data_IF_548661411757
#
_entry.id   IF_548661411757
#
_cell.length_a   1.000
_cell.length_b   1.000
_cell.length_c   1.000
_cell.angle_alpha   90.00
_cell.angle_beta   90.00
_cell.angle_gamma   90.00
#
_symmetry.space_group_name_H-M   'P 1'
#
loop_
_entity.id
_entity.type
_entity.pdbx_description
1 polymer ?
#
# COMPACT_ATOMS: atom_id res chain seq x y z
N UNK A 1 35.16 24.34 30.31
CA UNK A 1 34.08 25.01 30.97
C UNK A 1 33.52 26.12 31.82
N UNK A 2 33.37 27.41 31.09
CA UNK A 2 32.84 28.44 31.48
C UNK A 2 31.90 29.50 31.33
N UNK A 3 31.11 28.68 29.71
CA UNK A 3 29.84 29.46 29.00
C UNK A 3 28.47 29.60 29.89
N UNK A 4 27.74 28.73 31.01
CA UNK A 4 26.97 28.45 31.67
C UNK A 4 26.36 29.57 32.87
N UNK A 5 27.27 29.88 33.33
CA UNK A 5 27.19 30.82 34.72
C UNK A 5 27.16 32.59 34.64
N UNK A 6 27.21 32.89 33.60
CA UNK A 6 26.77 34.13 33.07
C UNK A 6 25.51 34.40 32.59
N UNK A 7 24.51 33.74 32.27
CA UNK A 7 23.25 33.79 31.68
C UNK A 7 22.28 34.62 32.83
N UNK A 8 21.73 35.51 32.49
CA UNK A 8 20.46 35.62 33.16
C UNK A 8 19.43 34.71 33.26
N UNK A 9 19.16 34.42 34.13
CA UNK A 9 17.99 33.74 35.29
C UNK A 9 16.90 34.15 34.05
N UNK A 10 16.73 34.85 33.55
CA UNK A 10 15.56 34.83 32.09
C UNK A 10 15.95 34.11 31.79
N UNK A 11 17.12 33.99 30.72
CA UNK A 11 17.33 32.99 29.52
C UNK A 11 17.54 31.52 29.92
N UNK A 12 18.02 31.45 31.15
CA UNK A 12 17.33 30.32 31.69
C UNK A 12 15.88 29.50 31.44
N UNK A 13 15.26 30.22 31.81
CA UNK A 13 13.56 29.86 31.93
C UNK A 13 13.49 30.14 30.34
N UNK A 14 13.91 30.80 29.77
CA UNK A 14 13.46 30.86 28.01
C UNK A 14 13.95 29.94 27.08
N UNK A 15 15.10 29.44 27.65
CA UNK A 15 15.54 27.82 27.26
C UNK A 15 15.09 26.69 27.67
N UNK A 16 14.49 26.82 28.86
CA UNK A 16 13.38 25.49 29.29
C UNK A 16 12.25 25.73 28.47
N UNK A 17 11.59 26.93 28.08
CA UNK A 17 10.40 26.59 27.61
C UNK A 17 10.69 26.81 26.27
N UNK A 18 11.32 27.03 25.69
CA UNK A 18 11.64 26.61 24.43
C UNK A 18 12.13 25.04 24.15
N UNK A 19 12.60 24.20 24.90
CA UNK A 19 12.78 23.31 25.06
C UNK A 19 11.48 22.22 24.99
N UNK A 20 11.10 22.37 25.61
CA UNK A 20 9.67 21.72 25.99
C UNK A 20 8.29 22.31 24.94
N UNK A 21 9.09 23.48 24.40
CA UNK A 21 7.90 23.65 22.70
C UNK A 21 8.57 22.94 21.84
N UNK A 22 9.94 23.01 21.37
CA UNK A 22 10.48 22.20 20.72
C UNK A 22 10.09 20.29 21.22
N UNK A 23 10.11 20.40 22.22
CA UNK A 23 10.02 18.34 22.84
C UNK A 23 8.51 18.09 22.21
N UNK A 24 7.34 19.31 22.36
CA UNK A 24 6.39 19.16 22.38
C UNK A 24 5.60 18.60 20.74
N UNK A 25 6.57 19.91 19.93
CA UNK A 25 6.41 19.66 18.33
C UNK A 25 6.94 18.52 17.45
N UNK A 26 8.14 17.85 18.64
CA UNK A 26 8.49 16.75 17.82
C UNK A 26 8.01 15.40 18.25
N UNK A 27 7.19 15.32 18.81
CA UNK A 27 6.10 14.35 19.70
C UNK A 27 4.89 14.42 18.94
N UNK A 28 4.23 15.50 18.44
CA UNK A 28 3.29 15.73 17.40
C UNK A 28 3.52 15.63 15.50
N UNK A 29 4.49 15.56 15.65
CA UNK A 29 5.10 15.08 13.94
C UNK A 29 5.27 14.01 14.50
N UNK A 30 5.78 12.73 15.33
CA UNK A 30 6.36 11.68 15.46
C UNK A 30 4.82 11.05 15.34
N UNK A 31 3.52 11.26 16.53
CA UNK A 31 2.60 10.82 16.55
C UNK A 31 1.35 11.17 14.67
N UNK A 32 1.69 11.99 14.55
CA UNK A 32 1.56 12.63 12.81
C UNK A 32 1.66 11.46 12.10
N UNK A 33 3.06 10.88 11.82
CA UNK A 33 3.79 10.17 10.89
C UNK A 33 3.29 8.93 11.19
N UNK A 34 3.59 7.98 12.59
CA UNK A 34 2.94 7.20 12.42
C UNK A 34 1.18 6.93 12.38
N UNK A 35 0.14 7.69 12.85
CA UNK A 35 -0.73 7.68 12.15
C UNK A 35 -1.51 8.00 10.65
N UNK A 36 -0.38 8.54 10.26
CA UNK A 36 -0.70 8.79 8.39
C UNK A 36 -0.49 7.59 7.74
N UNK A 37 0.79 7.04 8.41
CA UNK A 37 1.19 4.85 7.91
C UNK A 37 0.36 4.60 8.14
N UNK A 38 -0.64 4.39 9.25
CA UNK A 38 -1.44 3.43 9.25
C UNK A 38 -3.19 3.89 8.73
N UNK A 39 -3.45 4.90 8.56
CA UNK A 39 -4.15 5.42 8.23
C UNK A 39 -4.47 4.91 6.30
N UNK A 40 -3.13 5.61 6.09
CA UNK A 40 -2.83 5.33 4.64
C UNK A 40 -2.90 3.66 4.06
N UNK A 41 -2.41 2.91 4.92
CA UNK A 41 -2.48 1.50 4.84
C UNK A 41 -4.24 0.88 4.72
N UNK A 42 -5.06 2.01 5.60
CA UNK A 42 -6.47 0.95 5.85
C UNK A 42 -7.24 1.83 4.49
N UNK A 43 -7.07 2.91 3.80
CA UNK A 43 -7.50 3.87 2.79
C UNK A 43 -6.86 2.72 1.62
N UNK A 44 -5.47 2.23 1.59
CA UNK A 44 -5.09 1.49 0.10
C UNK A 44 -5.68 0.04 0.61
N UNK A 45 -6.38 -0.20 1.21
CA UNK A 45 -6.53 -1.42 0.99
C UNK A 45 -8.20 -1.58 0.74
N UNK A 46 -8.69 -0.56 1.53
CA UNK A 46 -10.28 -0.30 1.36
C UNK A 46 -10.35 -0.19 -0.66
N UNK A 47 -9.52 0.82 -1.01
CA UNK A 47 -9.43 1.25 -2.53
C UNK A 47 -9.14 -0.13 -3.48
N UNK A 48 -8.20 -0.65 -3.00
CA UNK A 48 -7.99 -1.99 -3.77
C UNK A 48 -8.78 -3.35 -3.61
N UNK A 49 -9.55 -3.21 -2.57
CA UNK A 49 -10.62 -4.05 -2.17
C UNK A 49 -11.71 -3.82 -3.19
N UNK A 50 -11.71 -2.52 -3.52
CA UNK A 50 -13.13 -1.76 -4.72
C UNK A 50 -12.58 -1.98 -6.10
N UNK A 51 -11.28 -2.17 -6.17
CA UNK A 51 -10.85 -1.87 -8.05
C UNK A 51 -10.67 -3.60 -7.82
N UNK A 52 -10.13 -4.77 -7.07
CA UNK A 52 -10.52 -5.92 -7.12
C UNK A 52 -11.86 -5.87 -7.65
N UNK A 53 -12.53 -5.57 -6.66
CA UNK A 53 -14.43 -6.11 -6.73
C UNK A 53 -14.80 -6.01 -8.00
N UNK A 54 -14.83 -4.58 -8.66
CA UNK A 54 -15.22 -4.28 -9.89
C UNK A 54 -14.48 -4.87 -11.40
N UNK A 55 -13.10 -5.12 -11.05
CA UNK A 55 -12.30 -6.09 -11.98
C UNK A 55 -12.56 -7.58 -12.03
N UNK A 56 -12.75 -7.61 -10.93
CA UNK A 56 -13.72 -9.14 -10.67
C UNK A 56 -14.94 -9.57 -11.35
N UNK A 57 -15.73 -8.54 -11.51
CA UNK A 57 -17.02 -8.24 -11.54
C UNK A 57 -16.83 -8.36 -13.38
N UNK A 58 -15.99 -7.51 -13.91
CA UNK A 58 -16.15 -7.12 -15.53
C UNK A 58 -15.04 -8.22 -15.99
N UNK A 59 -14.01 -9.14 -15.28
CA UNK A 59 -13.72 -10.40 -15.22
C UNK A 59 -14.60 -11.49 -15.34
N UNK A 60 -16.02 -11.56 -14.79
CA UNK A 60 -16.51 -12.82 -14.91
C UNK A 60 -17.47 -12.84 -16.11
N UNK A 61 -17.36 -12.27 -17.03
CA UNK A 61 -18.11 -11.99 -18.29
C UNK A 61 -16.81 -12.64 -19.01
N UNK A 62 -15.76 -12.53 -19.23
CA UNK A 62 -14.57 -12.67 -19.91
C UNK A 62 -14.05 -14.06 -19.47
N UNK A 63 -14.42 -14.54 -18.26
CA UNK A 63 -14.02 -16.05 -18.19
C UNK A 63 -14.98 -17.24 -18.19
N UNK A 64 -16.04 -16.55 -18.56
CA UNK A 64 -17.44 -16.81 -18.64
C UNK A 64 -18.00 -17.97 -20.55
N UNK A 65 -16.98 -16.40 -21.05
CA UNK A 65 -17.07 -16.85 -22.22
C UNK A 65 -15.83 -17.70 -22.99
N UNK A 66 -14.62 -17.55 -22.12
CA UNK A 66 -13.49 -18.35 -22.30
C UNK A 66 -12.56 -17.37 -23.24
N UNK A 67 -12.89 -16.27 -22.75
CA UNK A 67 -12.29 -15.06 -23.75
C UNK A 67 -10.82 -14.43 -22.76
N UNK A 68 -9.19 -14.79 -23.26
CA UNK A 68 -8.48 -14.30 -22.69
C UNK A 68 -7.97 -13.18 -23.11
N UNK A 69 -8.33 -12.60 -24.00
CA UNK A 69 -8.00 -11.31 -24.67
C UNK A 69 -8.82 -9.97 -23.84
N UNK A 70 -9.90 -10.29 -23.62
CA UNK A 70 -11.08 -9.64 -22.99
C UNK A 70 -10.56 -9.40 -21.19
N UNK A 71 -10.21 -10.51 -20.75
CA UNK A 71 -9.75 -10.71 -19.86
C UNK A 71 -8.43 -10.04 -19.55
N UNK A 72 -7.65 -10.16 -20.50
CA UNK A 72 -6.22 -9.25 -20.44
C UNK A 72 -6.42 -7.71 -20.49
N UNK A 73 -7.19 -7.38 -21.50
CA UNK A 73 -7.87 -5.63 -21.45
C UNK A 73 -8.47 -5.17 -19.97
N UNK A 74 -9.34 -6.02 -19.56
CA UNK A 74 -9.66 -5.71 -17.88
C UNK A 74 -8.77 -5.65 -17.08
N UNK A 75 -7.62 -6.74 -16.88
CA UNK A 75 -6.44 -6.31 -16.18
C UNK A 75 -5.20 -5.30 -16.47
N UNK A 76 -5.63 -4.62 -17.70
CA UNK A 76 -4.63 -4.19 -18.12
C UNK A 76 -5.38 -2.48 -17.45
N UNK A 77 -6.46 -2.71 -17.84
CA UNK A 77 -7.28 -1.39 -17.12
C UNK A 77 -6.17 -1.07 -15.40
N UNK A 78 -6.14 -1.92 -15.00
CA UNK A 78 -5.16 -2.05 -13.45
C UNK A 78 -3.90 -1.17 -13.54
N UNK A 79 -3.59 -1.10 -15.03
CA UNK A 79 -2.18 -0.22 -14.81
C UNK A 79 -2.23 0.97 -14.77
N UNK A 80 -3.78 1.86 -14.84
CA UNK A 80 -3.88 3.21 -14.35
C UNK A 80 -3.50 3.11 -12.76
N UNK A 81 -3.23 2.35 -12.02
CA UNK A 81 -2.84 2.51 -10.41
C UNK A 81 -2.06 2.04 -10.33
N UNK A 82 -0.44 2.88 -10.48
CA UNK A 82 0.72 2.76 -10.21
C UNK A 82 1.12 2.19 -9.58
N UNK A 83 0.31 1.59 -8.37
CA UNK A 83 0.55 1.04 -7.17
C UNK A 83 0.56 -0.78 -7.71
N UNK A 84 -0.26 -0.65 -8.71
CA UNK A 84 -0.80 -2.10 -9.47
C UNK A 84 0.65 -2.68 -9.89
N UNK A 85 1.57 -3.87 -8.86
CA UNK A 85 2.88 -4.48 -9.84
C UNK A 85 2.54 -5.36 -10.33
N UNK A 86 1.31 -5.98 -9.85
CA UNK A 86 1.18 -7.55 -10.81
C UNK A 86 -0.29 -7.70 -10.42
N UNK A 87 -1.48 -8.45 -11.54
CA UNK A 87 -2.21 -9.02 -11.18
C UNK A 87 -2.40 -10.19 -12.68
N UNK A 88 -3.15 -11.37 -12.05
CA UNK A 88 -3.24 -12.56 -12.44
C UNK A 88 -4.94 -13.20 -12.29
N UNK A 89 -5.28 -13.72 -13.19
CA UNK A 89 -6.85 -14.50 -12.98
C UNK A 89 -6.26 -15.33 -13.53
N UNK A 90 -6.72 -16.95 -11.87
CA UNK A 90 -6.34 -17.82 -11.71
C UNK A 90 -7.92 -18.37 -12.69
N UNK A 91 -7.82 -19.83 -13.75
CA UNK A 91 -8.82 -20.86 -13.44
C UNK A 91 -8.87 -21.42 -11.92
N UNK A 92 -10.12 -22.33 -12.44
CA UNK A 92 -10.63 -23.15 -10.60
C UNK A 92 -9.39 -24.65 -10.43
N UNK A 93 -8.50 -24.66 -11.75
CA UNK A 93 -7.19 -25.98 -12.16
C UNK A 93 -6.53 -24.93 -11.69
N UNK A 94 -6.32 -23.94 -10.86
CA UNK A 94 -4.86 -23.05 -10.66
C UNK A 94 -4.22 -22.19 -12.04
N UNK A 95 -4.60 -22.44 -13.15
CA UNK A 95 -4.04 -22.24 -13.99
C UNK A 95 -3.92 -20.63 -14.57
N UNK A 96 -3.10 -19.84 -14.56
CA UNK A 96 -3.18 -18.30 -15.20
C UNK A 96 -3.99 -18.21 -16.51
N UNK A 97 -5.14 -17.79 -16.39
CA UNK A 97 -5.88 -17.45 -17.75
C UNK A 97 -5.89 -16.12 -18.32
N UNK A 98 -5.37 -15.45 -17.65
CA UNK A 98 -4.57 -13.98 -17.96
C UNK A 98 -3.99 -13.30 -17.12
N UNK A 99 -2.86 -12.29 -17.01
CA UNK A 99 -1.69 -11.58 -16.37
C UNK A 99 -1.79 -10.07 -17.01
N UNK A 100 -1.46 -9.63 -15.62
CA UNK A 100 -1.00 -7.70 -16.06
C UNK A 100 0.49 -8.09 -15.35
N UNK A 101 1.62 -7.40 -15.55
CA UNK A 101 2.64 -7.32 -14.97
C UNK A 101 3.63 -5.88 -15.32
N UNK A 102 3.47 -5.23 -14.38
CA UNK A 102 4.36 -3.69 -14.42
C UNK A 102 5.32 -4.03 -15.38
N UNK A 103 6.10 -3.25 -16.20
CA UNK A 103 7.36 -3.10 -16.66
C UNK A 103 8.20 -2.89 -15.67
N UNK A 104 9.52 -3.74 -15.56
CA UNK A 104 10.50 -3.41 -14.67
C UNK A 104 10.18 -4.81 -13.60
N UNK A 105 9.13 -5.51 -13.46
CA UNK A 105 8.77 -6.36 -12.16
C UNK A 105 8.76 -7.63 -12.51
N UNK A 106 9.06 -8.59 -11.99
CA UNK A 106 8.65 -9.99 -12.44
C UNK A 106 7.52 -10.33 -11.84
N UNK A 107 6.74 -11.30 -12.58
CA UNK A 107 5.83 -11.84 -11.94
C UNK A 107 5.85 -13.12 -10.98
N UNK A 108 6.02 -13.02 -10.09
CA UNK A 108 6.36 -13.61 -9.19
C UNK A 108 4.65 -14.27 -8.15
N UNK A 109 4.10 -15.08 -9.05
CA UNK A 109 2.85 -15.65 -8.15
C UNK A 109 3.27 -15.58 -6.62
N UNK A 110 2.98 -15.16 -5.61
CA UNK A 110 3.62 -15.74 -4.29
C UNK A 110 3.20 -17.74 -4.25
N UNK A 111 3.69 -18.40 -3.29
CA UNK A 111 3.15 -19.40 -3.61
C UNK A 111 2.38 -19.99 -2.81
N UNK A 112 2.00 -18.80 -1.61
CA UNK A 112 1.57 -19.02 -0.42
C UNK A 112 -0.27 -18.05 -1.14
N UNK A 113 -0.64 -17.65 -1.70
CA UNK A 113 -1.66 -16.85 -2.38
C UNK A 113 -2.46 -17.76 -2.40
N UNK A 114 -2.71 -19.16 -2.67
CA UNK A 114 -3.68 -20.36 -2.43
C UNK A 114 -4.66 -20.27 -1.74
N UNK A 115 -4.33 -19.49 -0.50
CA UNK A 115 -5.18 -19.92 0.75
C UNK A 115 -5.93 -19.35 1.45
N UNK A 116 -6.36 -18.01 1.01
CA UNK A 116 -7.49 -17.71 2.01
C UNK A 116 -7.71 -16.14 1.25
N UNK A 117 -9.09 -16.32 0.49
CA UNK A 117 -9.96 -15.20 -0.12
C UNK A 117 -9.59 -13.85 0.83
N UNK A 118 -9.14 -12.33 0.49
CA UNK A 118 -8.62 -11.37 1.40
C UNK A 118 -7.73 -10.69 1.09
N UNK A 119 -7.37 -9.41 2.10
CA UNK A 119 -6.28 -8.50 1.85
C UNK A 119 -4.82 -9.11 2.72
N UNK A 120 -4.00 -9.53 2.12
CA UNK A 120 -3.44 -9.97 3.08
C UNK A 120 -2.02 -9.33 2.88
N UNK A 121 -1.33 -8.51 4.15
CA UNK A 121 -0.06 -7.80 3.45
C UNK A 121 1.14 -8.60 3.89
N UNK A 122 2.01 -8.99 3.07
CA UNK A 122 3.32 -9.76 3.05
C UNK A 122 4.54 -8.59 2.33
N UNK A 123 5.52 -8.22 3.28
CA UNK A 123 6.34 -7.38 3.25
C UNK A 123 5.79 -5.88 3.43
N UNK A 124 5.94 -5.58 2.10
CA UNK A 124 6.26 -4.27 1.66
C UNK A 124 4.93 -4.43 0.95
N UNK A 125 4.03 -5.39 0.30
CA UNK A 125 3.55 -5.65 -0.32
C UNK A 125 2.15 -5.98 0.43
N UNK A 126 0.82 -5.32 -1.05
CA UNK A 126 -0.71 -5.93 -0.38
C UNK A 126 -1.15 -6.27 -1.12
N UNK A 127 -1.40 -7.71 -1.03
CA UNK A 127 -1.76 -8.54 -1.62
C UNK A 127 -3.59 -8.68 -1.48
N UNK A 128 -4.24 -9.10 -2.53
CA UNK A 128 -5.44 -9.21 -2.80
C UNK A 128 -6.30 -10.24 -3.52
N UNK A 129 -6.91 -11.23 -2.69
CA UNK A 129 -7.29 -12.48 -3.39
C UNK A 129 -8.24 -12.49 -3.52
N UNK A 130 -9.00 -12.42 -4.60
CA UNK A 130 -10.81 -12.38 -4.51
C UNK A 130 -11.19 -13.67 -5.37
N UNK A 131 -12.09 -13.95 -5.24
CA UNK A 131 -12.72 -15.45 -6.12
C UNK A 131 -14.26 -14.23 -7.18
N UNK A 132 -13.95 -14.90 -8.47
CA UNK A 132 -14.72 -14.30 -9.46
C UNK A 132 -15.96 -14.80 -9.29
N UNK A 133 -16.94 -14.59 -8.80
CA UNK A 133 -18.65 -15.45 -9.50
C UNK A 133 -19.00 -14.74 -10.15
N UNK A 134 -20.10 -15.89 -11.02
CA UNK A 134 -20.84 -15.45 -11.67
C UNK A 134 -22.22 -16.51 -11.81
N UNK A 135 -23.55 -15.63 -11.14
CA UNK A 135 -24.35 -16.38 -11.02
C UNK A 135 -24.54 -17.33 -10.16
N UNK A 136 -24.33 -17.42 -8.74
CA UNK A 136 -23.21 -18.19 -7.77
C UNK A 136 -22.67 -19.07 -8.05
N UNK A 137 -21.76 -19.28 -8.55
CA UNK A 137 -20.74 -20.29 -9.26
C UNK A 137 -19.30 -19.40 -9.55
N UNK A 138 -18.49 -19.99 -8.97
CA UNK A 138 -17.06 -19.59 -8.65
C UNK A 138 -16.19 -19.76 -9.75
N UNK A 139 -16.25 -19.18 -10.85
CA UNK A 139 -15.46 -19.46 -12.09
C UNK A 139 -14.22 -19.08 -12.11
N UNK A 140 -13.55 -19.13 -11.68
CA UNK A 140 -12.14 -18.59 -11.33
C UNK A 140 -11.41 -17.74 -9.83
N UNK A 141 -10.11 -17.24 -9.56
CA UNK A 141 -9.65 -16.41 -8.77
C UNK A 141 -8.64 -15.09 -9.16
N UNK A 142 -9.23 -13.91 -8.93
CA UNK A 142 -8.41 -12.69 -9.31
C UNK A 142 -7.20 -12.99 -7.82
N UNK A 143 -6.33 -12.32 -8.43
CA UNK A 143 -5.15 -11.89 -7.82
C UNK A 143 -4.40 -10.55 -7.75
N UNK A 144 -4.52 -9.87 -7.20
CA UNK A 144 -4.07 -8.62 -7.33
C UNK A 144 -2.77 -8.35 -6.22
N UNK A 145 -1.77 -7.59 -6.41
CA UNK A 145 -0.34 -7.15 -6.03
C UNK A 145 -0.73 -6.15 -6.31
N UNK A 146 -0.16 -5.40 -4.89
CA UNK A 146 0.38 -3.76 -4.90
C UNK A 146 1.33 -3.16 -3.95
N UNK A 147 2.52 -2.85 -4.16
CA UNK A 147 3.52 -2.12 -3.64
C UNK A 147 3.25 -0.84 -2.73
N UNK A 148 3.69 -1.15 -1.61
CA UNK A 148 3.44 0.16 -0.86
C UNK A 148 4.80 1.23 -0.75
N UNK A 149 5.83 0.36 -1.26
CA UNK A 149 6.87 1.50 -1.40
C UNK A 149 6.71 2.22 -2.27
N UNK A 150 6.01 2.26 -2.78
CA UNK A 150 6.43 3.72 -3.86
C UNK A 150 6.19 4.76 -3.69
N UNK A 151 5.87 5.08 -2.12
CA UNK A 151 5.55 6.59 -1.33
C UNK A 151 6.15 6.65 -0.16
N UNK A 152 7.66 6.40 0.05
CA UNK A 152 8.62 5.86 0.95
C UNK A 152 9.68 7.42 0.72
N UNK A 153 9.23 7.53 -1.08
CA UNK A 153 9.78 8.21 -1.31
C UNK A 153 9.39 10.17 -0.55
N UNK A 154 8.58 10.44 -0.36
CA UNK A 154 7.71 11.45 0.47
C UNK A 154 8.20 12.12 1.55
N UNK A 155 8.43 11.54 2.13
CA UNK A 155 8.89 11.24 3.85
C UNK A 155 9.91 11.42 4.49
N UNK A 156 11.15 11.17 3.32
CA UNK A 156 12.61 11.39 4.00
C UNK A 156 12.49 13.12 3.78
N UNK A 157 12.04 13.82 3.57
CA UNK A 157 11.97 15.28 3.54
C UNK A 157 11.68 15.49 5.26
N UNK A 158 10.81 15.07 5.89
CA UNK A 158 9.99 15.48 7.14
C UNK A 158 10.84 14.80 7.86
N UNK A 159 11.90 13.18 7.84
CA UNK A 159 12.49 13.35 8.24
C UNK A 159 14.05 14.32 9.16
N UNK A 160 14.39 14.93 7.61
CA UNK A 160 15.28 15.74 8.50
C UNK A 160 15.12 17.09 8.68
N UNK A 161 14.04 17.12 8.94
CA UNK A 161 13.67 18.07 10.44
C UNK A 161 13.63 17.97 11.63
N UNK A 162 13.54 16.24 12.12
CA UNK A 162 13.87 15.99 13.37
C UNK A 162 15.23 16.01 13.19
N UNK A 163 16.11 15.29 12.78
CA UNK A 163 17.37 15.81 13.02
C UNK A 163 18.00 17.29 13.06
N UNK A 164 17.94 17.90 12.44
CA UNK A 164 18.33 19.51 12.51
C UNK A 164 17.83 20.08 13.84
N UNK A 165 16.81 19.34 14.64
CA UNK A 165 16.72 19.88 15.80
C UNK A 165 17.47 19.34 17.07
N UNK A 166 17.80 18.32 17.18
CA UNK A 166 18.91 17.10 17.73
C UNK A 166 19.99 18.03 17.81
#
# INVERSE_FOLDING_TARGET
MKAFRDYSIKAKLTAMIMLTSIAALAVACVVFVLNDRSNFRSRLADDLSILSQVTATNSASALAFDDDKAAGDVLAALSVNSHIVFATILKPDGKPFASYVRQGESASIPAGSILSAGAVFEGNHLDVIREIRSSGRTLGTLVVRSDLGLMDARLQWFAGVSIIIT
#
